data_IF_904868794155
#
_entry.id   IF_904868794155
#
_cell.length_a   1.000
_cell.length_b   1.000
_cell.length_c   1.000
_cell.angle_alpha   90.00
_cell.angle_beta   90.00
_cell.angle_gamma   90.00
#
_symmetry.space_group_name_H-M   'P 1'
#
loop_
_entity.id
_entity.type
_entity.pdbx_description
1 polymer ?
#
# COMPACT_ATOMS: atom_id res chain seq x y z
N UNK A 1 7.59 -3.76 22.27
CA UNK A 1 7.79 -4.36 21.54
C UNK A 1 6.24 -4.63 20.78
N UNK A 2 6.04 -4.07 19.72
CA UNK A 2 4.74 -4.12 19.09
C UNK A 2 4.81 -5.20 18.12
N UNK A 3 3.60 -6.23 18.75
CA UNK A 3 3.59 -7.33 18.09
C UNK A 3 3.28 -7.33 16.59
N UNK A 4 3.18 -8.31 15.86
CA UNK A 4 3.34 -7.97 14.50
C UNK A 4 1.64 -8.26 14.10
N UNK A 5 1.20 -9.05 14.98
CA UNK A 5 -0.11 -9.44 14.76
C UNK A 5 -0.95 -8.05 15.51
N UNK A 6 -0.59 -7.25 15.52
CA UNK A 6 -1.48 -5.98 15.80
C UNK A 6 -1.72 -5.21 14.91
N UNK A 7 -0.08 -5.00 14.05
CA UNK A 7 -0.14 -4.58 12.55
C UNK A 7 -1.21 -5.26 11.74
N UNK A 8 -0.64 -6.60 11.42
CA UNK A 8 -1.78 -6.95 10.61
C UNK A 8 -3.33 -7.11 10.98
N UNK A 9 -3.86 -7.02 12.29
CA UNK A 9 -5.15 -6.90 12.48
C UNK A 9 -5.26 -4.97 12.63
N UNK A 10 -5.15 -4.21 12.32
CA UNK A 10 -5.00 -2.64 12.18
C UNK A 10 -5.66 -2.11 13.62
N UNK A 11 -3.90 -2.79 14.81
CA UNK A 11 -4.38 -1.88 15.70
C UNK A 11 -3.43 -1.30 16.44
N UNK A 12 -3.84 -0.57 17.22
CA UNK A 12 -3.16 0.41 17.56
C UNK A 12 -1.83 -0.48 17.77
N UNK A 13 -0.74 0.50 17.60
CA UNK A 13 0.44 -0.43 18.01
C UNK A 13 1.58 -0.41 19.35
N UNK A 14 0.55 0.99 19.54
CA UNK A 14 1.15 1.71 21.53
C UNK A 14 0.76 0.67 22.01
N UNK A 15 -0.57 0.70 22.42
CA UNK A 15 -2.12 -0.57 22.93
C UNK A 15 -2.37 -1.03 22.50
N UNK A 16 -2.63 -1.96 21.24
CA UNK A 16 -2.86 -3.07 20.89
C UNK A 16 -4.39 -3.18 20.76
N UNK A 17 -5.49 -2.40 21.58
CA UNK A 17 -6.15 -1.99 21.62
C UNK A 17 -7.00 -1.83 20.74
N UNK A 18 -6.88 -0.33 20.76
CA UNK A 18 -7.69 0.42 19.83
C UNK A 18 -7.85 0.00 18.10
N UNK A 19 -8.80 0.71 17.59
CA UNK A 19 -8.38 0.32 16.25
C UNK A 19 -7.97 1.71 15.06
N UNK A 20 -7.85 1.18 14.32
CA UNK A 20 -6.73 1.96 13.83
C UNK A 20 -7.93 2.92 12.76
N UNK A 21 -8.88 2.07 11.97
CA UNK A 21 -9.54 2.51 10.91
C UNK A 21 -11.09 2.86 11.50
N UNK A 22 -11.67 3.50 11.08
CA UNK A 22 -13.34 3.77 11.69
C UNK A 22 -14.19 2.73 11.20
N UNK A 23 -14.11 2.21 9.75
CA UNK A 23 -14.73 0.94 9.65
C UNK A 23 -13.70 -0.25 9.38
N UNK A 24 -13.47 -1.45 10.29
CA UNK A 24 -13.05 -2.51 9.72
C UNK A 24 -12.90 -3.24 8.45
N UNK A 25 -13.89 -2.56 7.80
CA UNK A 25 -14.66 -3.70 6.32
C UNK A 25 -13.74 -3.24 5.36
N UNK A 26 -13.20 -3.96 4.75
CA UNK A 26 -12.50 -3.77 3.69
C UNK A 26 -12.94 -3.50 2.34
N UNK A 27 -13.98 -3.56 2.32
CA UNK A 27 -14.87 -3.68 0.73
C UNK A 27 -16.02 -2.46 0.93
N UNK A 28 -15.65 -1.81 2.17
CA UNK A 28 -16.34 -0.52 1.98
C UNK A 28 -15.55 0.81 1.14
N UNK A 29 -15.00 0.38 0.36
CA UNK A 29 -13.81 0.85 -0.92
C UNK A 29 -14.35 2.79 -0.97
N UNK A 30 -15.12 3.31 0.11
CA UNK A 30 -15.45 5.11 0.26
C UNK A 30 -14.66 5.12 1.50
N UNK A 31 -14.80 4.15 2.58
CA UNK A 31 -14.52 4.45 3.58
C UNK A 31 -13.06 3.96 4.53
N UNK A 32 -12.64 2.78 3.75
CA UNK A 32 -11.38 2.37 3.77
C UNK A 32 -9.88 3.04 4.15
N UNK A 33 -9.96 4.39 3.83
CA UNK A 33 -8.50 4.96 4.22
C UNK A 33 -9.47 6.12 5.33
N UNK A 34 -10.63 5.90 6.11
CA UNK A 34 -11.04 6.79 6.96
C UNK A 34 -10.57 6.47 8.30
N UNK A 35 -9.69 6.79 8.81
CA UNK A 35 -9.11 6.83 10.16
C UNK A 35 -9.18 7.66 11.31
N UNK A 36 -9.06 7.00 12.43
CA UNK A 36 -9.49 8.06 13.69
C UNK A 36 -8.00 9.10 14.33
N UNK A 37 -8.60 10.37 14.27
CA UNK A 37 -7.07 11.08 14.63
C UNK A 37 -6.76 10.94 16.15
N UNK A 38 -6.82 10.15 16.71
CA UNK A 38 -6.71 9.52 18.34
C UNK A 38 -6.92 7.97 18.14
N UNK A 39 -5.85 7.47 19.10
CA UNK A 39 -6.22 6.23 19.78
C UNK A 39 -7.51 6.78 20.64
N UNK A 40 -8.70 5.39 21.11
CA UNK A 40 -10.06 5.99 22.13
C UNK A 40 -9.24 5.42 23.14
N UNK A 41 -8.39 4.22 23.10
CA UNK A 41 -7.56 3.52 24.62
C UNK A 41 -6.12 4.18 25.23
N UNK A 42 -5.49 4.95 24.32
CA UNK A 42 -4.68 5.58 24.52
C UNK A 42 -4.07 7.16 24.68
N UNK A 43 -5.36 7.67 23.47
CA UNK A 43 -5.16 9.14 23.36
C UNK A 43 -4.16 9.66 22.50
N UNK A 44 -3.15 8.50 22.02
CA UNK A 44 -2.19 8.92 20.67
C UNK A 44 -2.28 8.98 19.68
N UNK A 45 -2.24 10.46 19.27
CA UNK A 45 -3.01 10.69 17.98
C UNK A 45 -1.78 9.54 17.10
N UNK A 46 -2.87 9.34 16.30
CA UNK A 46 -2.35 8.59 14.70
C UNK A 46 -1.99 9.54 13.67
N UNK A 47 -2.03 10.77 13.75
CA UNK A 47 -1.38 12.01 12.74
C UNK A 47 -0.08 12.07 13.61
N UNK A 48 1.00 11.06 13.16
CA UNK A 48 2.10 11.23 13.12
C UNK A 48 2.78 12.28 12.21
N UNK A 49 3.74 13.21 12.32
CA UNK A 49 3.58 14.16 11.59
C UNK A 49 3.23 14.66 9.78
N UNK A 50 2.28 14.83 9.18
CA UNK A 50 1.70 14.69 7.84
C UNK A 50 2.68 14.69 6.87
N UNK A 51 4.24 14.97 7.69
CA UNK A 51 5.15 14.98 6.39
C UNK A 51 5.59 13.58 5.86
N UNK A 52 5.58 12.56 7.20
CA UNK A 52 6.11 11.45 7.14
C UNK A 52 5.24 10.54 5.93
N UNK A 53 4.20 11.18 6.07
CA UNK A 53 2.85 10.28 5.38
C UNK A 53 2.78 10.46 3.80
N UNK A 54 3.22 11.82 3.28
CA UNK A 54 3.54 12.24 2.38
C UNK A 54 4.57 11.77 1.85
N UNK A 55 5.79 11.19 2.22
CA UNK A 55 7.05 11.10 2.27
C UNK A 55 6.65 9.53 1.51
N UNK A 56 5.79 8.97 2.45
CA UNK A 56 5.50 7.31 1.96
C UNK A 56 4.71 7.27 0.91
N UNK A 57 3.65 8.11 0.42
CA UNK A 57 3.20 8.13 -0.66
C UNK A 57 3.71 8.62 -1.67
N UNK A 58 4.87 9.09 -1.74
CA UNK A 58 5.66 9.73 -2.81
C UNK A 58 6.84 8.46 -2.99
N UNK A 59 7.28 7.55 -2.06
CA UNK A 59 7.90 6.54 -2.62
C UNK A 59 7.12 5.81 -3.17
N UNK A 60 5.76 5.07 -2.73
CA UNK A 60 4.77 4.80 -3.00
C UNK A 60 4.40 4.71 -4.78
N UNK A 61 4.24 6.30 -5.06
CA UNK A 61 4.17 6.15 -6.17
C UNK A 61 5.26 6.51 -7.42
N UNK A 62 6.18 6.94 -6.59
CA UNK A 62 7.85 6.63 -7.79
C UNK A 62 8.09 5.30 -7.98
N UNK A 63 7.68 3.78 -7.14
CA UNK A 63 7.91 2.66 -7.29
C UNK A 63 6.71 2.22 -7.92
N UNK A 64 5.62 2.73 -8.02
CA UNK A 64 4.48 2.33 -8.96
C UNK A 64 4.93 2.91 -10.47
N UNK A 65 5.38 3.82 -10.62
CA UNK A 65 5.48 4.56 -11.96
C UNK A 65 6.83 3.36 -12.73
N UNK A 66 7.88 3.54 -12.12
CA UNK A 66 8.74 2.70 -12.34
C UNK A 66 8.77 1.32 -12.55
N UNK A 67 7.52 0.39 -11.81
CA UNK A 67 6.97 -0.73 -12.29
C UNK A 67 6.21 -0.55 -13.29
N UNK A 68 6.02 0.04 -13.33
CA UNK A 68 4.84 0.18 -14.89
C UNK A 68 5.71 0.62 -15.96
N UNK A 69 6.74 1.47 -16.07
CA UNK A 69 8.25 1.91 -17.35
C UNK A 69 8.59 -0.10 -17.11
N UNK A 70 9.08 -0.46 -16.18
CA UNK A 70 9.97 -1.72 -16.27
C UNK A 70 9.09 -2.87 -17.29
N UNK A 71 7.40 -3.03 -16.62
CA UNK A 71 6.31 -3.84 -17.32
C UNK A 71 6.36 -3.49 -18.74
N UNK A 72 6.13 -1.87 -19.47
CA UNK A 72 6.13 -1.35 -20.68
C UNK A 72 7.40 -1.41 -21.25
N UNK A 73 8.67 -1.52 -21.46
CA UNK A 73 9.98 -1.65 -21.86
C UNK A 73 9.72 -3.40 -21.87
N UNK A 74 9.38 -3.80 -20.53
CA UNK A 74 9.60 -5.55 -20.84
C UNK A 74 8.79 -5.70 -21.63
N UNK A 75 7.38 -5.46 -21.76
CA UNK A 75 6.27 -6.00 -22.89
C UNK A 75 6.48 -5.39 -24.16
N UNK A 76 6.87 -4.51 -24.62
CA UNK A 76 7.74 -3.62 -25.70
C UNK A 76 9.14 -4.65 -26.19
N UNK A 77 9.88 -4.72 -25.91
CA UNK A 77 11.33 -6.07 -25.96
C UNK A 77 10.79 -7.33 -25.89
N UNK A 78 9.34 -7.81 -25.11
CA UNK A 78 9.08 -8.93 -25.07
C UNK A 78 8.19 -9.50 -26.23
N UNK A 79 7.61 -8.44 -26.70
CA UNK A 79 6.95 -8.24 -27.92
C UNK A 79 7.39 -8.55 -28.89
N UNK A 80 8.42 -7.93 -29.40
CA UNK A 80 9.75 -7.90 -30.30
C UNK A 80 10.39 -9.36 -30.72
N UNK A 81 10.74 -10.09 -29.16
CA UNK A 81 11.15 -11.14 -29.09
C UNK A 81 10.41 -12.29 -29.01
N UNK A 82 9.55 -12.24 -28.55
CA UNK A 82 8.08 -13.08 -29.41
C UNK A 82 7.71 -13.28 -30.27
N UNK A 83 7.43 -12.05 -31.38
CA UNK A 83 6.82 -11.86 -32.31
C UNK A 83 7.99 -12.81 -33.18
N UNK A 84 9.47 -12.79 -33.23
CA UNK A 84 10.50 -13.50 -33.65
C UNK A 84 10.70 -15.04 -33.49
N UNK A 85 9.83 -15.84 -32.51
CA UNK A 85 10.02 -16.90 -32.07
C UNK A 85 8.47 -17.31 -32.80
N UNK A 86 7.75 -17.06 -33.45
CA UNK A 86 6.25 -17.05 -33.94
C UNK A 86 6.53 -17.41 -35.24
N UNK A 87 7.30 -17.03 -36.08
CA UNK A 87 7.25 -16.81 -37.14
C UNK A 87 8.32 -18.16 -37.85
N UNK A 88 8.36 -19.23 -37.19
CA UNK A 88 8.82 -20.70 -37.66
C UNK A 88 7.51 -21.73 -37.07
N UNK A 89 6.15 -21.46 -38.07
CA UNK A 89 5.84 -23.11 -38.64
C UNK A 89 5.37 -22.82 -40.01
N UNK A 90 6.37 -23.66 -40.94
CA UNK A 90 5.89 -24.58 -41.93
C UNK A 90 6.92 -23.94 -43.05
#
# INVERSE_FOLDING_TARGET
>A
MPKLSWILRNRCPKCGKGTLFVKPNAYDLRHTAAMHSACESCGEGFAREPGFCYGAAYVSDALTVALWIAVLVARRGGWSLACSRIQEPS
#
